data_IF_665379129964
#
_entry.id   IF_665379129964
#
_cell.length_a   1.000
_cell.length_b   1.000
_cell.length_c   1.000
_cell.angle_alpha   90.00
_cell.angle_beta   90.00
_cell.angle_gamma   90.00
#
_symmetry.space_group_name_H-M   'P 1'
#
loop_
_entity.id
_entity.type
_entity.pdbx_description
1 polymer ?
#
# COMPACT_ATOMS: atom_id res chain seq x y z
N UNK A 1 -2.43 19.86 9.01
CA UNK A 1 -3.88 21.56 8.25
C UNK A 1 -3.74 20.62 7.22
N UNK A 2 -5.07 20.35 6.89
CA UNK A 2 -5.77 19.70 5.95
C UNK A 2 -5.73 20.78 4.57
N UNK A 3 -5.33 20.04 3.91
CA UNK A 3 -5.19 21.31 2.59
C UNK A 3 -4.12 22.44 2.18
N UNK A 4 -2.34 21.97 3.23
CA UNK A 4 -1.72 22.61 2.55
C UNK A 4 -0.87 21.66 1.51
N UNK A 5 -0.17 22.69 0.79
CA UNK A 5 1.18 21.85 0.05
C UNK A 5 2.09 21.38 0.73
N UNK A 6 2.61 20.00 0.65
CA UNK A 6 3.88 19.35 1.39
C UNK A 6 4.59 20.76 0.99
N UNK A 7 5.19 20.96 -0.01
CA UNK A 7 6.45 21.72 -0.58
C UNK A 7 6.35 22.99 -0.50
N UNK A 8 5.57 23.62 -0.70
CA UNK A 8 5.32 25.33 -0.89
C UNK A 8 4.53 25.65 0.36
N UNK A 9 3.80 25.18 1.08
CA UNK A 9 2.85 25.40 2.06
C UNK A 9 1.96 26.57 2.11
N UNK A 10 1.59 26.54 0.60
CA UNK A 10 0.45 26.98 0.67
C UNK A 10 -0.71 26.37 0.31
N UNK A 11 -1.95 27.10 0.62
CA UNK A 11 -3.25 26.52 0.57
C UNK A 11 -3.05 25.53 -0.81
N UNK A 12 -3.88 24.51 -0.84
CA UNK A 12 -3.78 23.10 -2.22
C UNK A 12 -4.95 24.41 -2.75
N UNK A 13 -5.24 25.05 -3.89
CA UNK A 13 -6.44 25.52 -4.41
C UNK A 13 -7.61 24.99 -4.97
N UNK A 14 -8.51 25.60 -5.55
CA UNK A 14 -9.65 24.16 -6.38
C UNK A 14 -9.26 24.45 -7.68
N UNK A 15 -8.29 24.93 -8.36
CA UNK A 15 -7.68 25.17 -9.76
C UNK A 15 -6.19 24.11 -9.86
N UNK A 16 -5.99 23.75 -10.69
CA UNK A 16 -4.42 23.10 -10.84
C UNK A 16 -4.88 21.34 -10.55
N UNK A 17 -3.79 20.53 -10.94
CA UNK A 17 -3.64 19.11 -10.65
C UNK A 17 -2.99 18.98 -9.53
N UNK A 18 -3.63 17.77 -8.29
CA UNK A 18 -2.91 17.75 -6.73
C UNK A 18 -2.61 16.25 -6.94
N UNK A 19 -1.85 16.31 -6.37
CA UNK A 19 -0.84 14.56 -6.28
C UNK A 19 -0.97 14.81 -4.32
N UNK A 20 -1.16 13.08 -4.50
CA UNK A 20 -1.30 12.92 -3.25
C UNK A 20 0.07 11.83 -2.76
N UNK A 21 1.19 11.81 -1.96
CA UNK A 21 2.11 11.13 -1.69
C UNK A 21 1.20 9.61 -1.17
N UNK A 22 1.70 8.27 -1.76
CA UNK A 22 1.12 7.27 -0.95
C UNK A 22 1.79 6.87 0.09
N UNK A 23 2.90 7.79 1.00
CA UNK A 23 3.71 7.24 2.10
C UNK A 23 3.24 8.35 3.26
N UNK A 24 3.89 9.69 3.23
CA UNK A 24 3.18 10.35 4.17
C UNK A 24 2.26 10.98 4.21
N UNK A 25 1.14 10.78 3.03
CA UNK A 25 -0.47 10.82 2.97
C UNK A 25 -0.63 12.48 2.76
N UNK A 26 0.55 13.00 2.58
CA UNK A 26 0.23 14.20 1.91
C UNK A 26 0.04 14.76 0.94
N UNK A 27 -0.20 16.17 0.41
CA UNK A 27 -0.98 16.62 -0.70
C UNK A 27 0.02 17.49 -1.64
N UNK A 28 0.12 18.05 -2.95
CA UNK A 28 1.29 18.64 -3.59
C UNK A 28 0.82 18.93 -4.31
N UNK A 29 1.03 20.35 -5.10
CA UNK A 29 0.65 20.86 -6.54
C UNK A 29 1.69 19.97 -7.18
N UNK A 30 0.67 19.85 -8.27
CA UNK A 30 1.88 19.24 -10.00
C UNK A 30 2.93 20.01 -10.14
N UNK A 31 2.71 21.35 -10.00
CA UNK A 31 3.79 22.28 -10.37
C UNK A 31 5.10 22.31 -9.70
N UNK A 32 4.48 22.13 -8.33
CA UNK A 32 5.90 22.19 -7.55
C UNK A 32 6.68 20.49 -7.14
N UNK A 33 6.05 19.98 -7.96
CA UNK A 33 6.58 18.31 -8.19
C UNK A 33 7.54 18.13 -9.39
N UNK A 34 8.64 17.60 -9.49
CA UNK A 34 8.94 17.17 -10.72
C UNK A 34 8.51 16.11 -11.63
N UNK A 35 7.30 16.05 -11.11
CA UNK A 35 6.66 14.65 -12.17
C UNK A 35 6.07 14.79 -13.48
N UNK A 36 6.67 14.31 -14.50
CA UNK A 36 6.20 14.05 -15.47
C UNK A 36 4.94 14.31 -15.78
N UNK A 37 4.60 14.61 -17.03
CA UNK A 37 2.98 14.36 -17.38
C UNK A 37 2.38 13.41 -17.76
N UNK A 38 3.24 12.47 -18.36
CA UNK A 38 2.47 10.76 -18.41
C UNK A 38 2.49 10.57 -16.82
N UNK A 39 3.32 10.37 -15.88
CA UNK A 39 3.53 10.09 -15.12
C UNK A 39 2.34 10.61 -13.84
N UNK A 40 1.93 11.85 -14.24
CA UNK A 40 0.78 12.69 -13.07
C UNK A 40 -0.69 11.94 -13.81
N UNK A 41 -0.63 11.87 -14.89
CA UNK A 41 -1.75 11.11 -16.16
C UNK A 41 -2.14 9.95 -15.49
N UNK A 42 -1.06 9.15 -15.26
CA UNK A 42 -1.45 7.91 -14.78
C UNK A 42 -1.86 7.76 -13.06
N UNK A 43 -1.23 8.44 -12.50
CA UNK A 43 -1.47 8.68 -10.77
C UNK A 43 -2.83 8.75 -10.72
N UNK A 44 -3.04 10.13 -11.38
CA UNK A 44 -4.49 10.57 -11.19
C UNK A 44 -5.49 9.91 -11.97
N UNK A 45 -5.06 8.81 -12.97
CA UNK A 45 -6.16 7.61 -13.36
C UNK A 45 -5.82 6.63 -12.24
N UNK A 46 -5.39 6.65 -11.19
CA UNK A 46 -5.16 5.75 -10.67
C UNK A 46 -4.43 4.31 -10.98
N UNK A 47 -3.62 4.29 -11.93
CA UNK A 47 -2.95 3.34 -12.68
C UNK A 47 -1.21 3.30 -11.79
N UNK A 48 -0.43 4.18 -11.30
CA UNK A 48 0.66 4.83 -11.04
C UNK A 48 0.67 5.31 -9.60
N UNK A 49 0.79 4.79 -8.47
CA UNK A 49 1.91 5.09 -6.75
C UNK A 49 2.67 6.16 -7.32
N UNK A 50 2.41 7.06 -6.64
CA UNK A 50 3.73 8.38 -6.44
C UNK A 50 3.79 8.45 -4.90
N UNK A 51 5.19 8.87 -5.07
CA UNK A 51 5.72 9.25 -3.64
C UNK A 51 6.72 10.68 -4.11
N UNK A 52 6.50 11.22 -3.02
CA UNK A 52 7.40 12.38 -2.87
C UNK A 52 9.07 12.70 -2.70
N UNK A 53 9.60 13.72 -2.71
CA UNK A 53 11.10 13.67 -3.15
C UNK A 53 11.74 12.94 -1.55
N UNK A 54 11.10 13.71 -0.82
CA UNK A 54 11.53 13.14 0.63
C UNK A 54 11.43 11.83 0.89
N UNK A 55 10.39 10.76 0.68
CA UNK A 55 9.80 9.97 1.16
C UNK A 55 11.06 8.92 -0.08
N UNK A 56 11.47 9.16 -0.93
CA UNK A 56 11.87 8.77 -1.92
C UNK A 56 13.70 8.62 -1.55
N UNK A 57 14.17 9.66 -0.53
CA UNK A 57 15.23 9.95 -0.25
C UNK A 57 15.64 8.87 0.89
N UNK A 58 14.54 9.05 1.88
CA UNK A 58 14.33 8.13 3.29
C UNK A 58 14.88 6.75 2.84
N UNK A 59 14.43 5.99 1.68
CA UNK A 59 14.72 4.40 1.34
C UNK A 59 16.11 4.60 0.71
N UNK A 60 16.79 5.65 0.57
CA UNK A 60 18.01 5.57 -0.16
C UNK A 60 18.92 5.98 0.64
N UNK A 61 18.82 6.25 2.00
CA UNK A 61 20.27 6.32 2.70
C UNK A 61 20.57 5.39 4.37
N UNK A 62 19.72 4.27 3.73
CA UNK A 62 20.38 3.15 4.42
C UNK A 62 21.48 2.33 4.01
N UNK A 63 22.40 2.83 3.02
CA UNK A 63 23.49 2.77 2.27
C UNK A 63 24.20 3.56 2.86
N UNK A 64 25.21 3.37 3.36
CA UNK A 64 26.81 3.74 3.65
C UNK A 64 27.16 5.63 3.99
N UNK A 65 27.30 5.55 5.14
CA UNK A 65 28.52 6.34 5.93
C UNK A 65 29.26 6.14 7.06
N UNK A 66 30.15 5.42 7.23
CA UNK A 66 31.24 5.41 8.07
C UNK A 66 32.38 4.55 6.91
N UNK A 67 33.64 5.23 6.77
CA UNK A 67 34.33 6.32 7.20
C UNK A 67 35.39 6.66 5.96
N UNK A 68 35.81 7.77 6.14
CA UNK A 68 37.39 7.93 6.11
C UNK A 68 38.20 7.48 4.62
N UNK A 69 38.99 8.21 3.73
CA UNK A 69 40.12 8.19 3.11
C UNK A 69 40.42 6.82 2.54
N UNK A 70 40.99 7.16 1.21
CA UNK A 70 42.29 6.94 0.32
C UNK A 70 42.67 5.36 0.11
N UNK A 71 43.02 5.69 -1.57
CA UNK A 71 43.99 4.43 -2.01
C UNK A 71 43.90 2.81 -2.48
N UNK A 72 43.01 2.52 -3.36
CA UNK A 72 43.63 1.44 -4.71
C UNK A 72 43.38 -0.05 -4.03
N UNK A 73 43.16 -0.53 -5.23
CA UNK A 73 42.35 -1.51 -5.56
C UNK A 73 42.06 -3.32 -5.68
N UNK A 74 42.48 -3.87 -4.91
CA UNK A 74 42.49 -5.14 -5.58
C UNK A 74 41.89 -6.41 -4.66
N UNK A 75 41.36 -7.95 -5.05
CA UNK A 75 41.00 -8.67 -4.96
C UNK A 75 39.71 -9.09 -4.11
N UNK A 76 38.62 -9.53 -4.94
CA UNK A 76 37.95 -10.74 -4.51
C UNK A 76 38.71 -11.64 -3.66
N UNK A 77 38.04 -12.81 -3.02
CA UNK A 77 36.37 -12.55 -1.69
C UNK A 77 37.21 -12.71 -0.55
N UNK A 78 35.91 -12.77 0.22
CA UNK A 78 35.48 -13.74 1.56
C UNK A 78 34.36 -13.77 2.30
N UNK A 79 33.24 -14.64 2.04
CA UNK A 79 32.28 -14.02 2.83
C UNK A 79 32.32 -14.89 4.27
N UNK A 80 32.54 -14.08 4.99
CA UNK A 80 32.46 -14.19 6.86
C UNK A 80 31.31 -13.76 7.52
N UNK A 81 30.80 -14.57 7.83
CA UNK A 81 29.73 -13.95 8.92
C UNK A 81 30.01 -13.07 10.30
N UNK A 82 29.26 -12.05 10.27
CA UNK A 82 29.21 -11.25 11.40
C UNK A 82 27.66 -11.10 11.84
N UNK A 83 27.36 -11.74 12.93
CA UNK A 83 26.21 -11.77 13.99
C UNK A 83 25.37 -10.63 13.73
N UNK A 84 24.25 -11.31 13.69
CA UNK A 84 23.08 -9.82 13.13
C UNK A 84 22.40 -9.85 14.89
N UNK A 85 22.78 -9.30 15.44
CA UNK A 85 21.96 -8.46 16.30
C UNK A 85 20.76 -8.61 16.54
N UNK A 86 20.10 -9.36 17.01
CA UNK A 86 18.47 -9.46 16.63
C UNK A 86 17.53 -7.80 17.27
N UNK A 87 17.55 -6.92 17.05
CA UNK A 87 16.74 -6.11 17.57
C UNK A 87 15.38 -6.40 17.43
N UNK A 88 14.76 -7.09 18.37
CA UNK A 88 13.31 -8.29 18.85
C UNK A 88 12.72 -7.31 18.73
N UNK A 89 12.22 -6.48 18.11
CA UNK A 89 10.75 -5.53 18.20
C UNK A 89 10.19 -5.61 17.11
N UNK A 90 10.54 -5.63 15.64
CA UNK A 90 10.15 -5.41 14.10
C UNK A 90 9.96 -6.91 13.76
N UNK A 91 10.06 -7.73 14.86
CA UNK A 91 9.84 -9.22 13.93
C UNK A 91 8.44 -9.28 14.61
N UNK A 92 7.87 -8.96 15.85
CA UNK A 92 6.69 -9.49 16.77
C UNK A 92 5.45 -8.37 15.58
N UNK A 93 5.77 -7.05 15.04
CA UNK A 93 4.49 -6.35 13.99
C UNK A 93 4.31 -7.20 12.59
N UNK A 94 5.20 -7.89 11.80
CA UNK A 94 5.16 -8.99 10.69
C UNK A 94 4.31 -9.71 10.94
N UNK A 95 4.33 -10.75 11.99
CA UNK A 95 4.08 -11.63 12.51
C UNK A 95 2.35 -11.21 12.64
N UNK A 96 1.95 -10.38 13.79
CA UNK A 96 0.59 -10.14 13.80
C UNK A 96 0.38 -9.63 12.37
N UNK A 97 0.85 -8.75 11.44
CA UNK A 97 -0.32 -8.45 10.65
C UNK A 97 -0.29 -9.44 9.55
N UNK A 98 0.29 -10.39 9.36
CA UNK A 98 0.08 -11.78 8.71
C UNK A 98 -0.68 -12.82 9.21
N UNK A 99 -0.57 -12.64 10.85
CA UNK A 99 -2.13 -13.13 11.36
C UNK A 99 -3.47 -12.92 11.31
N UNK A 100 -3.37 -11.32 10.92
CA UNK A 100 -4.53 -10.47 10.71
C UNK A 100 -5.07 -10.91 9.50
N UNK A 101 -3.84 -11.22 8.57
CA UNK A 101 -4.44 -10.99 6.88
C UNK A 101 -4.41 -12.33 6.80
N UNK A 102 -4.58 -13.30 7.53
CA UNK A 102 -4.84 -14.87 7.36
C UNK A 102 -6.06 -15.36 8.24
N UNK A 103 -6.74 -14.37 9.43
CA UNK A 103 -7.96 -14.36 9.79
C UNK A 103 -8.91 -13.77 8.97
N UNK A 104 -8.43 -12.51 8.07
CA UNK A 104 -9.63 -12.00 7.21
C UNK A 104 -9.93 -12.45 6.00
N UNK A 105 -8.88 -13.12 5.30
CA UNK A 105 -9.44 -14.28 4.71
C UNK A 105 -10.13 -15.11 4.84
N UNK A 106 -9.89 -16.12 5.85
CA UNK A 106 -10.89 -17.01 6.59
C UNK A 106 -12.26 -16.29 6.89
N UNK A 107 -12.39 -15.01 7.44
CA UNK A 107 -14.03 -14.73 7.46
C UNK A 107 -14.69 -14.23 6.48
N UNK A 108 -13.71 -13.81 5.21
CA UNK A 108 -14.17 -13.25 4.03
C UNK A 108 -15.13 -14.72 3.31
N UNK A 109 -13.51 -15.81 3.01
CA UNK A 109 -14.73 -17.13 2.79
C UNK A 109 -15.75 -17.49 3.41
N UNK A 110 -15.87 -17.39 4.66
CA UNK A 110 -17.05 -17.58 4.97
C UNK A 110 -18.46 -17.03 4.80
N UNK A 111 -17.85 -15.66 4.95
CA UNK A 111 -19.03 -14.50 4.29
C UNK A 111 -19.39 -15.22 2.87
N UNK A 112 -18.68 -15.37 2.22
CA UNK A 112 -18.72 -15.67 0.68
C UNK A 112 -19.57 -17.23 0.64
N UNK A 113 -19.62 -18.39 1.70
CA UNK A 113 -20.37 -19.61 2.10
C UNK A 113 -21.45 -19.00 2.33
N UNK A 114 -21.98 -18.46 3.29
CA UNK A 114 -23.25 -17.92 3.65
C UNK A 114 -24.26 -16.66 3.32
N UNK A 115 -23.30 -16.23 1.99
CA UNK A 115 -23.78 -15.50 0.56
C UNK A 115 -24.84 -16.44 -0.12
N UNK A 116 -23.65 -17.91 0.05
CA UNK A 116 -23.82 -18.67 -1.24
C UNK A 116 -25.41 -19.47 -0.60
N UNK A 117 -25.05 -19.76 0.70
CA UNK A 117 -26.22 -20.94 1.18
C UNK A 117 -27.65 -19.69 1.14
N UNK A 118 -27.33 -18.75 1.76
CA UNK A 118 -28.73 -17.80 1.30
C UNK A 118 -29.13 -17.32 0.07
N UNK A 119 -28.70 -17.98 -1.13
CA UNK A 119 -29.13 -17.79 -2.56
C UNK A 119 -29.78 -18.74 -2.56
N UNK A 120 -29.26 -20.04 -2.41
CA UNK A 120 -30.28 -21.46 -2.28
C UNK A 120 -31.22 -21.64 -1.82
N UNK A 121 -31.14 -20.59 -0.38
CA UNK A 121 -32.51 -20.99 0.41
C UNK A 121 -33.51 -20.33 -0.14
N UNK A 122 -33.45 -18.71 -0.86
CA UNK A 122 -34.33 -18.20 -1.36
C UNK A 122 -34.44 -18.36 -2.74
N UNK A 123 -33.52 -19.49 -3.51
CA UNK A 123 -34.24 -20.39 -4.03
C UNK A 123 -34.66 -21.60 -4.22
N UNK A 124 -34.78 -22.36 -2.95
CA UNK A 124 -35.70 -22.83 -2.59
C UNK A 124 -37.10 -22.40 -2.20
N UNK A 125 -37.00 -21.74 -1.38
CA UNK A 125 -38.17 -20.73 -0.92
C UNK A 125 -39.36 -20.72 -2.12
N UNK A 126 -38.82 -19.65 -3.40
CA UNK A 126 -39.66 -19.80 -4.81
C UNK A 126 -39.91 -20.87 -5.16
N UNK A 127 -39.29 -21.88 -5.13
CA UNK A 127 -39.67 -22.82 -6.08
C UNK A 127 -40.86 -23.73 -5.35
N UNK A 128 -40.83 -24.11 -3.84
CA UNK A 128 -41.97 -24.36 -3.26
C UNK A 128 -43.28 -23.69 -3.16
N UNK A 129 -42.97 -22.54 -3.30
CA UNK A 129 -44.35 -21.72 -3.76
C UNK A 129 -44.95 -21.46 -4.71
N UNK A 130 -44.26 -21.81 -5.92
CA UNK A 130 -45.24 -22.41 -7.04
C UNK A 130 -46.09 -23.79 -6.98
N UNK A 131 -45.38 -24.44 -6.45
CA UNK A 131 -45.79 -25.91 -6.55
C UNK A 131 -47.14 -26.16 -5.51
N UNK A 132 -47.80 -25.42 -4.72
CA UNK A 132 -49.19 -24.81 -4.08
C UNK A 132 -49.80 -24.11 -4.71
N UNK A 133 -49.86 -23.64 -5.61
CA UNK A 133 -50.80 -22.67 -6.54
C UNK A 133 -51.40 -23.75 -7.74
N UNK A 134 -51.05 -24.94 -7.74
CA UNK A 134 -51.60 -25.95 -8.89
C UNK A 134 -52.39 -27.08 -8.54
N UNK A 135 -53.19 -26.81 -6.70
CA UNK A 135 -53.91 -27.81 -6.46
C UNK A 135 -54.67 -27.24 -6.03
N UNK A 136 -55.73 -26.61 -6.58
CA UNK A 136 -57.13 -25.39 -6.62
C UNK A 136 -57.75 -25.63 -7.43
#
# INVERSE_FOLDING_TARGET
MPNTCGVCNAKLGKKGHKIQCTECLDWYHDKRTDIDSNKLNLTLAKKLVWRCNECDSIDKSEEDEDENEEVNPTKKPLIENTNLHKNSKFTDIGEKLNTLIKQKKKDFHRLETQQQQMKEEIAHLKGTSQQKKSQK
#
